data_IF_227837801397
#
_entry.id   IF_227837801397
#
_cell.length_a   1.000
_cell.length_b   1.000
_cell.length_c   1.000
_cell.angle_alpha   90.00
_cell.angle_beta   90.00
_cell.angle_gamma   90.00
#
_symmetry.space_group_name_H-M   'P 1'
#
loop_
_entity.id
_entity.type
_entity.pdbx_description
1 polymer ?
#
# COMPACT_ATOMS: atom_id res chain seq x y z
N UNK A 1 13.39 12.97 -15.34
CA UNK A 1 12.28 13.44 -15.30
C UNK A 1 12.10 14.67 -16.34
N UNK A 2 11.29 14.19 -17.21
CA UNK A 2 11.05 15.87 -18.44
C UNK A 2 10.42 16.81 -17.20
N UNK A 3 10.33 18.24 -17.18
CA UNK A 3 9.43 19.45 -16.81
C UNK A 3 8.11 19.19 -16.84
N UNK A 4 7.20 18.63 -16.35
CA UNK A 4 5.89 18.32 -16.66
C UNK A 4 5.13 19.83 -16.51
N UNK A 5 5.92 20.85 -16.48
CA UNK A 5 5.12 22.40 -16.44
C UNK A 5 5.34 23.20 -17.88
N UNK A 6 6.13 21.95 -18.71
CA UNK A 6 6.57 22.72 -20.14
C UNK A 6 6.13 21.35 -21.18
N UNK A 7 5.19 21.84 -22.28
CA UNK A 7 5.16 20.69 -23.43
C UNK A 7 6.52 20.67 -23.98
N UNK A 8 6.57 19.63 -24.57
CA UNK A 8 8.07 18.51 -24.75
C UNK A 8 8.22 19.69 -26.65
N UNK A 9 7.24 19.74 -27.27
CA UNK A 9 7.24 19.78 -28.41
C UNK A 9 7.54 21.43 -28.78
N UNK A 10 6.79 22.23 -27.89
CA UNK A 10 6.24 23.83 -28.14
C UNK A 10 7.21 23.99 -26.88
N UNK A 11 7.38 23.77 -25.97
CA UNK A 11 8.04 24.22 -24.81
C UNK A 11 7.36 25.61 -24.38
N UNK A 12 6.01 25.34 -24.35
CA UNK A 12 4.76 26.20 -23.55
C UNK A 12 4.76 25.95 -22.28
N UNK A 13 5.36 26.61 -21.54
CA UNK A 13 5.47 27.04 -19.78
C UNK A 13 4.08 27.32 -19.09
N UNK A 14 3.34 26.46 -18.34
CA UNK A 14 2.26 25.88 -17.63
C UNK A 14 2.74 26.55 -15.90
N UNK A 15 3.96 26.72 -15.75
CA UNK A 15 4.52 27.20 -14.48
C UNK A 15 3.04 28.38 -13.84
N UNK A 16 2.39 28.21 -13.02
CA UNK A 16 1.25 28.97 -12.33
C UNK A 16 0.99 30.58 -12.99
N UNK A 17 -0.15 30.57 -13.89
CA UNK A 17 -1.32 31.38 -14.38
C UNK A 17 -2.00 31.10 -12.74
N UNK A 18 -2.57 31.85 -11.92
CA UNK A 18 -4.04 31.38 -11.62
C UNK A 18 -4.77 30.98 -12.71
N UNK A 19 -5.45 29.81 -12.69
CA UNK A 19 -6.57 29.31 -13.39
C UNK A 19 -7.88 30.31 -13.42
N UNK A 20 -7.58 31.10 -14.96
CA UNK A 20 -8.60 31.73 -14.81
C UNK A 20 -9.85 31.13 -14.91
N UNK A 21 -10.83 31.20 -14.38
CA UNK A 21 -12.11 30.20 -13.56
C UNK A 21 -12.92 30.76 -15.07
N UNK A 22 -12.78 30.75 -16.18
CA UNK A 22 -13.41 31.13 -17.10
C UNK A 22 -14.51 30.09 -17.54
N UNK A 23 -15.78 30.90 -18.00
CA UNK A 23 -16.90 29.69 -17.91
C UNK A 23 -17.22 28.16 -18.85
N UNK A 24 -15.77 28.27 -19.84
CA UNK A 24 -15.50 27.23 -20.35
C UNK A 24 -14.56 26.28 -19.62
N UNK A 25 -13.65 26.59 -18.70
CA UNK A 25 -12.87 25.80 -17.86
C UNK A 25 -14.01 25.68 -16.60
N UNK A 26 -14.75 25.99 -16.06
CA UNK A 26 -15.77 25.62 -15.29
C UNK A 26 -16.56 24.46 -15.74
N UNK A 27 -16.85 24.62 -17.17
CA UNK A 27 -17.60 23.47 -18.07
C UNK A 27 -17.08 22.39 -18.31
N UNK A 28 -15.39 22.32 -18.84
CA UNK A 28 -14.86 21.56 -18.77
C UNK A 28 -14.48 20.73 -17.59
N UNK A 29 -14.04 21.00 -16.84
CA UNK A 29 -13.64 20.70 -15.34
C UNK A 29 -15.08 20.40 -14.09
N UNK A 30 -16.43 20.78 -14.44
CA UNK A 30 -17.64 19.91 -14.40
C UNK A 30 -17.57 18.38 -14.86
N UNK A 31 -16.48 17.27 -14.44
CA UNK A 31 -16.74 16.50 -14.50
C UNK A 31 -17.62 15.86 -13.04
N UNK A 32 -18.11 14.49 -13.61
CA UNK A 32 -18.44 13.55 -12.20
C UNK A 32 -17.59 13.15 -11.41
N UNK A 33 -16.56 13.27 -11.62
CA UNK A 33 -15.45 12.37 -11.04
C UNK A 33 -14.26 13.07 -10.56
N UNK A 34 -13.47 13.00 -9.64
CA UNK A 34 -12.54 13.78 -8.97
C UNK A 34 -11.40 13.63 -9.80
N UNK A 35 -10.77 14.92 -9.97
CA UNK A 35 -9.54 14.67 -10.66
C UNK A 35 -8.34 15.98 -10.10
N UNK A 36 -8.24 15.84 -8.62
CA UNK A 36 -7.56 16.62 -7.72
C UNK A 36 -6.36 16.31 -7.54
N UNK A 37 -6.09 14.65 -7.62
CA UNK A 37 -4.82 14.32 -7.04
C UNK A 37 -4.34 13.76 -8.71
N UNK A 38 -4.40 13.75 -9.80
CA UNK A 38 -4.23 13.43 -11.04
C UNK A 38 -3.24 15.03 -12.11
N UNK A 39 -2.85 14.68 -12.75
CA UNK A 39 -2.26 16.08 -13.57
C UNK A 39 -3.18 16.02 -14.64
N UNK A 40 -3.14 17.45 -15.32
CA UNK A 40 -4.19 17.78 -16.41
C UNK A 40 -4.25 16.86 -17.53
N UNK A 41 -2.75 16.71 -17.84
CA UNK A 41 -2.72 15.90 -19.22
C UNK A 41 -2.97 14.39 -19.17
N UNK A 42 -2.98 13.55 -18.00
CA UNK A 42 -3.18 12.64 -17.59
C UNK A 42 -4.72 12.08 -17.52
N UNK A 43 -5.26 13.81 -17.05
CA UNK A 43 -6.68 13.64 -17.16
C UNK A 43 -7.89 12.73 -18.34
N UNK A 44 -6.99 13.78 -19.52
CA UNK A 44 -7.21 13.87 -20.74
C UNK A 44 -7.35 12.06 -21.43
N UNK A 45 -6.57 11.56 -20.69
CA UNK A 45 -6.33 10.21 -21.04
C UNK A 45 -8.11 8.61 -20.50
N UNK A 46 -8.38 9.73 -19.56
CA UNK A 46 -9.64 9.20 -19.30
C UNK A 46 -9.06 8.67 -17.60
N UNK A 47 -7.90 8.98 -17.26
CA UNK A 47 -7.86 8.13 -15.95
C UNK A 47 -8.14 9.71 -14.96
N UNK A 48 -8.56 9.06 -13.83
CA UNK A 48 -9.39 9.83 -12.83
C UNK A 48 -8.73 9.49 -11.33
N UNK A 49 -8.60 10.26 -10.30
CA UNK A 49 -8.40 10.06 -8.58
C UNK A 49 -9.00 8.40 -8.66
N UNK A 50 -10.10 7.99 -8.83
CA UNK A 50 -10.37 6.64 -8.30
C UNK A 50 -9.10 5.54 -9.01
N UNK A 51 -8.64 6.22 -10.40
CA UNK A 51 -8.18 4.67 -10.97
C UNK A 51 -6.68 4.82 -10.19
N UNK A 52 -6.72 5.69 -9.23
CA UNK A 52 -5.11 5.51 -8.82
C UNK A 52 -5.21 4.70 -7.37
N UNK A 53 -5.98 4.09 -7.41
CA UNK A 53 -6.42 2.97 -6.03
C UNK A 53 -6.11 1.62 -7.05
N UNK A 54 -5.72 2.03 -8.27
CA UNK A 54 -5.15 0.04 -8.97
C UNK A 54 -3.62 1.09 -9.25
N UNK A 55 -2.78 -0.16 -8.80
CA UNK A 55 -1.39 0.60 -9.62
C UNK A 55 -0.57 0.16 -10.58
N UNK A 56 -1.46 -0.47 -11.27
CA UNK A 56 -1.41 -0.65 -13.05
C UNK A 56 -1.23 0.97 -13.47
N UNK A 57 -2.31 1.53 -13.00
CA UNK A 57 -2.73 2.91 -13.10
C UNK A 57 -1.82 3.68 -12.89
N UNK A 58 -1.35 4.12 -11.74
CA UNK A 58 -0.57 4.45 -10.76
C UNK A 58 1.17 4.79 -11.63
N UNK A 59 1.61 3.68 -12.30
CA UNK A 59 2.88 3.66 -13.10
C UNK A 59 2.61 4.81 -14.47
N UNK A 60 1.64 4.55 -14.88
CA UNK A 60 1.27 5.89 -16.15
C UNK A 60 0.58 7.27 -15.70
N UNK A 61 0.10 7.13 -14.35
CA UNK A 61 -0.49 8.56 -14.19
C UNK A 61 0.88 9.34 -13.04
N UNK A 62 0.85 10.45 -13.60
CA UNK A 62 2.13 11.00 -12.76
C UNK A 62 0.95 12.08 -11.68
N UNK A 63 1.13 11.88 -10.42
CA UNK A 63 0.71 12.28 -8.92
C UNK A 63 0.96 13.82 -8.83
N UNK A 64 0.29 14.91 -9.23
CA UNK A 64 0.46 16.14 -9.02
C UNK A 64 1.40 16.74 -7.82
N UNK A 65 0.60 16.44 -6.47
CA UNK A 65 1.79 16.30 -5.30
C UNK A 65 2.67 15.30 -4.41
N UNK A 66 3.20 14.09 -5.36
CA UNK A 66 4.28 13.28 -4.93
C UNK A 66 4.70 12.77 -6.23
N UNK A 67 5.99 12.60 -5.95
CA UNK A 67 7.31 12.58 -7.36
C UNK A 67 7.66 11.00 -6.49
N UNK A 68 6.55 10.11 -5.99
CA UNK A 68 6.49 8.55 -5.47
C UNK A 68 6.23 8.09 -6.73
N UNK A 69 7.30 7.10 -7.07
CA UNK A 69 7.47 5.66 -7.92
C UNK A 69 6.26 4.82 -6.88
N UNK A 70 5.40 4.25 -7.90
CA UNK A 70 4.41 3.05 -7.18
C UNK A 70 5.00 2.29 -6.37
N UNK A 71 6.70 1.23 -7.03
CA UNK A 71 7.51 0.78 -6.51
C UNK A 71 7.72 1.20 -4.96
N UNK A 72 7.74 2.27 -4.71
CA UNK A 72 8.23 2.69 -3.42
C UNK A 72 6.23 3.47 -2.99
N UNK A 73 5.34 3.23 -3.13
CA UNK A 73 4.23 3.35 -2.41
C UNK A 73 3.35 2.19 -1.86
N UNK A 74 3.50 2.40 -0.75
CA UNK A 74 2.70 0.82 -0.30
C UNK A 74 1.09 0.39 -0.32
N UNK A 75 1.00 0.21 -1.39
CA UNK A 75 -0.19 -0.31 -2.07
C UNK A 75 -0.85 -1.54 -1.68
N UNK A 76 -1.77 -1.88 -1.03
CA UNK A 76 -2.26 -3.18 -0.46
C UNK A 76 -3.39 -3.30 -1.41
N UNK A 77 -2.67 -4.51 -1.89
CA UNK A 77 -3.44 -5.44 -2.95
C UNK A 77 -3.97 -6.09 -2.48
N UNK A 78 -5.53 -6.19 -2.15
CA UNK A 78 -6.51 -6.98 -1.42
C UNK A 78 -6.94 -7.86 -2.47
N UNK A 79 -7.01 -7.50 -3.96
CA UNK A 79 -6.47 -8.64 -5.13
C UNK A 79 -5.68 -8.51 -5.89
N UNK A 80 -5.62 -9.72 -6.29
CA UNK A 80 -4.63 -10.09 -7.14
C UNK A 80 -4.79 -10.68 -8.20
N UNK A 81 -4.37 -10.75 -9.50
CA UNK A 81 -5.02 -11.17 -10.34
C UNK A 81 -3.41 -12.21 -11.87
N UNK A 82 -4.00 -13.19 -11.93
CA UNK A 82 -2.96 -13.97 -12.84
C UNK A 82 -2.39 -13.57 -13.94
N UNK A 83 -1.83 -14.02 -15.20
CA UNK A 83 -1.66 -12.95 -16.41
C UNK A 83 -3.12 -13.80 -17.37
N UNK A 84 -3.74 -14.58 -16.74
CA UNK A 84 -5.27 -14.54 -17.59
C UNK A 84 -6.22 -14.08 -16.67
N UNK A 85 -5.90 -13.16 -15.75
CA UNK A 85 -7.16 -12.16 -15.20
C UNK A 85 -7.75 -13.41 -14.13
N UNK A 86 -7.51 -14.55 -13.92
CA UNK A 86 -7.91 -15.15 -12.88
C UNK A 86 -7.52 -14.94 -11.57
N UNK A 87 -8.68 -14.63 -10.66
CA UNK A 87 -8.41 -14.00 -9.45
C UNK A 87 -7.29 -14.98 -8.41
N UNK A 88 -6.48 -14.77 -7.98
CA UNK A 88 -5.73 -15.47 -6.77
C UNK A 88 -5.79 -15.39 -5.40
N UNK A 89 -5.88 -16.38 -5.26
CA UNK A 89 -6.28 -16.60 -3.65
C UNK A 89 -4.90 -16.06 -2.70
N UNK A 90 -5.20 -14.97 -1.85
CA UNK A 90 -3.92 -14.41 -1.30
C UNK A 90 -3.86 -15.62 -0.16
N UNK A 91 -2.55 -15.97 0.77
CA UNK A 91 -1.94 -17.11 1.42
C UNK A 91 -2.10 -16.34 2.80
N UNK A 92 -2.65 -17.02 3.85
CA UNK A 92 -3.39 -16.87 5.72
C UNK A 92 -1.99 -17.02 5.94
N UNK A 93 -0.70 -17.24 6.21
CA UNK A 93 0.43 -17.52 6.57
C UNK A 93 0.55 -17.12 7.68
N UNK A 94 0.33 -15.75 7.82
CA UNK A 94 0.52 -14.32 9.63
C UNK A 94 -0.61 -15.68 9.92
N UNK A 95 -1.73 -15.78 9.60
CA UNK A 95 -2.80 -15.78 10.78
C UNK A 95 -2.90 -17.45 10.92
N UNK A 96 -2.14 -18.22 10.13
CA UNK A 96 -2.26 -19.62 10.40
C UNK A 96 -1.36 -20.06 11.41
N UNK A 97 0.08 -19.22 11.22
CA UNK A 97 1.51 -19.45 12.47
C UNK A 97 0.37 -18.73 13.60
N UNK A 98 -0.69 -17.67 13.77
CA UNK A 98 -0.76 -17.00 15.04
C UNK A 98 -2.16 -17.81 15.50
N UNK A 99 -2.76 -18.63 15.26
CA UNK A 99 -3.47 -20.10 15.75
C UNK A 99 -2.81 -21.25 15.85
N UNK A 100 -1.60 -21.14 15.48
CA UNK A 100 -1.41 -22.86 15.43
C UNK A 100 0.19 -22.86 15.87
N UNK A 101 0.96 -22.21 15.44
CA UNK A 101 2.33 -21.59 15.95
C UNK A 101 3.33 -22.73 15.41
N UNK A 102 3.34 -23.23 13.95
CA UNK A 102 3.81 -24.06 14.26
C UNK A 102 4.68 -23.65 12.42
N UNK A 103 5.91 -23.80 11.93
CA UNK A 103 6.70 -23.24 11.08
C UNK A 103 6.12 -24.73 9.80
N UNK A 104 6.16 -25.66 10.18
CA UNK A 104 5.51 -26.86 9.61
C UNK A 104 4.77 -26.96 9.07
N UNK A 105 3.49 -26.40 9.35
CA UNK A 105 2.37 -26.15 9.04
C UNK A 105 2.13 -25.06 7.54
N UNK A 106 3.20 -24.05 8.43
CA UNK A 106 3.14 -23.32 6.95
C UNK A 106 3.61 -23.82 5.73
N UNK A 107 4.72 -24.88 5.74
CA UNK A 107 5.39 -25.41 4.91
C UNK A 107 4.49 -26.32 3.55
N UNK A 108 3.33 -26.94 5.01
CA UNK A 108 2.31 -27.99 4.39
C UNK A 108 1.38 -27.93 3.39
N UNK A 109 1.01 -26.58 4.45
CA UNK A 109 -0.80 -26.00 4.24
C UNK A 109 -0.66 -24.94 3.33
N UNK A 110 0.49 -23.99 3.60
CA UNK A 110 0.59 -22.55 2.92
C UNK A 110 1.70 -22.42 1.89
N UNK A 111 2.48 -23.84 1.36
CA UNK A 111 3.21 -24.28 0.84
C UNK A 111 4.33 -23.24 0.56
N UNK A 112 4.65 -22.94 1.76
CA UNK A 112 5.56 -21.70 1.92
C UNK A 112 7.32 -22.74 2.04
N UNK A 113 8.22 -21.98 1.82
CA UNK A 113 9.54 -22.64 1.74
C UNK A 113 10.10 -22.47 3.25
N UNK A 114 11.08 -23.20 3.95
CA UNK A 114 10.37 -22.80 5.42
C UNK A 114 11.63 -21.91 5.77
N UNK A 115 13.13 -21.70 5.29
CA UNK A 115 13.74 -20.29 4.91
C UNK A 115 12.95 -18.88 4.91
N UNK A 116 12.38 -18.98 4.14
CA UNK A 116 11.06 -17.90 3.30
C UNK A 116 9.87 -17.38 4.22
N UNK A 117 9.36 -19.18 4.63
CA UNK A 117 8.11 -18.72 6.33
C UNK A 117 8.52 -17.85 7.35
N UNK A 118 10.20 -18.38 7.81
CA UNK A 118 10.61 -17.76 9.23
C UNK A 118 10.57 -16.11 8.98
N UNK A 119 11.63 -16.00 7.67
CA UNK A 119 11.68 -14.63 6.84
C UNK A 119 10.53 -13.77 6.92
N UNK A 120 9.58 -14.15 6.43
CA UNK A 120 8.24 -13.50 6.55
C UNK A 120 7.54 -13.41 7.40
N UNK A 121 7.66 -14.33 8.46
CA UNK A 121 6.81 -14.31 10.17
C UNK A 121 8.03 -13.38 11.13
N UNK A 122 8.84 -13.70 10.78
CA UNK A 122 9.81 -12.70 11.16
C UNK A 122 9.48 -11.31 11.14
N UNK A 123 9.74 -10.69 9.51
CA UNK A 123 8.94 -9.36 9.15
C UNK A 123 7.53 -8.86 9.50
N UNK A 124 6.63 -10.18 9.65
CA UNK A 124 5.51 -9.49 10.14
C UNK A 124 5.20 -9.30 11.70
N UNK A 125 5.96 -9.92 12.34
CA UNK A 125 6.34 -9.44 13.88
C UNK A 125 7.07 -8.04 14.13
N UNK A 126 8.02 -8.02 13.09
CA UNK A 126 8.57 -6.75 13.18
C UNK A 126 7.37 -5.20 12.59
N UNK A 127 6.39 -5.70 11.59
CA UNK A 127 5.36 -5.13 11.11
C UNK A 127 4.44 -4.48 12.29
N UNK A 128 4.08 -5.58 13.26
CA UNK A 128 3.03 -5.34 14.27
C UNK A 128 3.59 -4.76 15.15
N UNK A 129 4.95 -4.79 15.61
CA UNK A 129 5.65 -4.01 16.25
C UNK A 129 5.80 -2.64 16.43
N UNK A 130 5.72 -1.98 14.88
CA UNK A 130 5.84 -0.78 14.14
C UNK A 130 4.42 -0.36 14.15
N UNK A 131 3.10 -0.78 14.21
CA UNK A 131 1.59 -0.76 13.95
C UNK A 131 1.75 -0.08 15.79
N UNK A 132 2.17 -1.06 16.95
CA UNK A 132 1.83 -0.85 17.91
C UNK A 132 2.38 0.35 18.81
N UNK A 133 3.80 0.32 17.81
CA UNK A 133 4.50 1.90 18.96
C UNK A 133 4.03 3.16 17.97
N UNK A 134 3.70 3.00 17.10
CA UNK A 134 3.06 3.79 16.06
C UNK A 134 1.54 4.25 16.91
N UNK A 135 0.48 3.33 17.29
CA UNK A 135 -0.38 3.73 17.32
C UNK A 135 -0.42 3.82 19.33
N UNK A 136 0.45 3.58 19.94
CA UNK A 136 0.96 3.87 21.44
C UNK A 136 1.46 5.53 21.02
N UNK A 137 2.29 6.13 20.10
CA UNK A 137 2.96 7.65 20.12
C UNK A 137 1.46 8.35 19.32
N UNK A 138 0.77 7.53 18.71
CA UNK A 138 -0.39 8.43 18.69
C UNK A 138 -2.15 8.51 19.16
N UNK A 139 -1.96 7.78 20.00
CA UNK A 139 -2.89 7.61 21.14
C UNK A 139 -2.71 7.84 22.66
N UNK A 140 -3.30 9.00 23.38
CA UNK A 140 -3.09 9.49 24.55
C UNK A 140 -3.33 8.59 25.66
N UNK A 141 -4.57 7.77 25.30
CA UNK A 141 -5.08 7.13 26.35
C UNK A 141 -3.91 5.52 26.39
N UNK A 142 -3.31 5.04 27.38
CA UNK A 142 -2.57 4.35 27.53
C UNK A 142 -3.55 2.49 27.53
N UNK A 143 -4.59 2.87 27.97
CA UNK A 143 -6.08 2.14 28.51
C UNK A 143 -6.74 1.70 26.87
N UNK A 144 -6.81 2.56 25.76
CA UNK A 144 -7.62 2.57 24.79
C UNK A 144 -7.37 0.65 23.96
N UNK A 145 -8.57 0.56 23.92
CA UNK A 145 -8.66 -1.25 23.51
C UNK A 145 -7.86 -1.67 22.24
N UNK A 146 -7.78 -0.44 21.60
CA UNK A 146 -6.88 -0.92 20.22
C UNK A 146 -5.41 -1.09 20.56
N UNK A 147 -4.99 0.12 21.26
CA UNK A 147 -3.42 -0.17 21.63
C UNK A 147 -3.14 -1.25 22.26
N UNK A 148 -4.41 -1.87 23.53
CA UNK A 148 -3.74 -3.11 24.15
C UNK A 148 -4.02 -4.51 23.62
N UNK A 149 -4.75 -4.21 22.40
CA UNK A 149 -5.12 -5.44 21.19
C UNK A 149 -4.04 -5.62 20.68
N UNK A 150 -3.10 -4.61 19.87
CA UNK A 150 -1.72 -4.46 19.22
C UNK A 150 -1.06 -5.00 20.40
N UNK A 151 -0.88 -4.37 21.27
CA UNK A 151 0.06 -4.72 22.34
C UNK A 151 -0.29 -6.48 22.67
N UNK A 152 -1.16 -6.76 23.20
CA UNK A 152 -1.30 -8.20 23.39
C UNK A 152 -0.94 -9.24 22.19
N UNK A 153 -1.67 -8.80 20.55
CA UNK A 153 -0.96 -9.52 19.67
C UNK A 153 0.30 -9.30 19.37
N UNK A 154 1.09 -8.38 19.16
CA UNK A 154 2.61 -8.05 19.25
C UNK A 154 3.53 -9.22 20.23
N UNK A 155 2.63 -9.29 21.55
CA UNK A 155 4.12 -9.67 22.48
C UNK A 155 3.47 -11.64 22.71
N UNK A 156 2.00 -11.92 21.96
CA UNK A 156 1.71 -13.37 22.13
C UNK A 156 2.36 -14.05 20.73
N UNK A 157 2.59 -12.88 19.67
CA UNK A 157 3.03 -13.72 18.14
C UNK A 157 4.82 -13.44 18.14
N UNK A 158 5.23 -12.64 19.04
CA UNK A 158 6.50 -12.93 19.15
C UNK A 158 7.17 -13.93 20.22
N UNK A 159 5.92 -14.31 21.27
CA UNK A 159 6.91 -15.57 21.96
C UNK A 159 6.11 -16.82 21.04
N UNK A 160 5.25 -16.72 20.45
CA UNK A 160 5.46 -17.60 19.23
C UNK A 160 6.44 -18.19 18.72
N UNK A 161 6.80 -16.84 18.08
CA UNK A 161 8.05 -16.97 17.22
C UNK A 161 8.83 -17.16 17.91
N UNK A 162 9.27 -16.86 19.15
CA UNK A 162 10.78 -17.17 20.07
C UNK A 162 10.71 -18.55 20.06
N UNK A 163 9.36 -19.52 20.13
CA UNK A 163 9.53 -20.67 20.80
C UNK A 163 9.74 -21.56 19.61
N UNK A 164 9.63 -21.10 18.18
CA UNK A 164 10.30 -22.09 17.28
C UNK A 164 12.13 -21.99 16.80
N UNK A 165 12.35 -20.73 17.35
CA UNK A 165 14.17 -20.43 17.16
C UNK A 165 15.02 -21.65 18.60
N UNK A 166 14.33 -22.16 19.18
CA UNK A 166 14.81 -23.07 20.39
C UNK A 166 15.85 -24.02 19.12
N UNK A 167 14.66 -24.42 18.21
CA UNK A 167 15.20 -25.69 17.33
C UNK A 167 16.88 -25.04 16.58
N UNK A 168 17.88 -25.26 17.78
CA UNK A 168 19.30 -24.94 17.34
C UNK A 168 19.76 -25.78 15.86
N UNK A 169 20.17 -25.37 14.89
CA UNK A 169 21.25 -25.79 13.87
C UNK A 169 22.45 -26.55 14.48
#
# INVERSE_FOLDING_TARGET
MEQEYQLPLSRIDFTHKECDNSELTFHLMKSTKSIASVSPFTCLSGIVDEDLFDADNVNEAVLRTIGVNVRNAPLCWLEKYDNQGRRMPLNAYALDFFKHGSLVALKTDNWLNEGDAYNLLKDFSLLIKAIRTSLGEICDDPNDNVVLAFQQLSESYSAKLAAQGGHTW
#
